data_IF_712183032018
#
_entry.id   IF_712183032018
#
_cell.length_a   1.000
_cell.length_b   1.000
_cell.length_c   1.000
_cell.angle_alpha   90.00
_cell.angle_beta   90.00
_cell.angle_gamma   90.00
#
_symmetry.space_group_name_H-M   'P 1'
#
loop_
_entity.id
_entity.type
_entity.pdbx_description
1 polymer ?
#
# COMPACT_ATOMS: atom_id res chain seq x y z
N UNK A 1 -2.99 -10.98 20.52
CA UNK A 1 -2.83 -10.39 18.68
C UNK A 1 -2.39 -12.25 18.09
N UNK A 2 -3.72 -12.13 17.56
CA UNK A 2 -4.00 -13.53 16.51
C UNK A 2 -2.96 -13.44 15.38
N UNK A 3 -2.16 -14.23 15.37
CA UNK A 3 -1.22 -14.32 14.37
C UNK A 3 -1.40 -14.78 12.82
N UNK A 4 -1.71 -13.16 12.18
CA UNK A 4 -1.73 -13.51 11.02
C UNK A 4 -0.30 -14.51 9.95
N UNK A 5 -0.99 -15.22 9.23
CA UNK A 5 0.04 -16.07 8.32
C UNK A 5 0.63 -14.94 7.59
N UNK A 6 1.74 -15.23 7.04
CA UNK A 6 2.52 -14.72 5.75
C UNK A 6 2.10 -15.00 4.14
N UNK A 7 2.12 -14.38 3.34
CA UNK A 7 1.65 -14.67 1.96
C UNK A 7 3.38 -15.28 1.07
N UNK A 8 3.60 -16.47 0.69
CA UNK A 8 4.63 -16.89 -0.34
C UNK A 8 5.11 -15.97 -1.29
N UNK A 9 3.61 -15.32 -1.77
CA UNK A 9 4.28 -14.46 -2.73
C UNK A 9 3.94 -13.21 -3.15
N UNK A 10 4.46 -12.39 -1.96
CA UNK A 10 3.97 -10.87 -1.70
C UNK A 10 4.22 -10.35 -2.99
N UNK A 11 5.16 -10.64 -4.00
CA UNK A 11 5.72 -9.19 -5.13
C UNK A 11 3.95 -9.58 -6.15
N UNK A 12 3.77 -11.02 -6.27
CA UNK A 12 2.62 -10.13 -6.83
C UNK A 12 1.59 -10.31 -6.18
N UNK A 13 1.06 -10.10 -5.26
CA UNK A 13 0.29 -9.63 -4.24
C UNK A 13 0.18 -8.15 -4.16
N UNK A 14 1.18 -7.96 -4.12
CA UNK A 14 1.25 -6.08 -4.37
C UNK A 14 1.29 -6.10 -5.82
N UNK A 15 1.26 -6.71 -6.49
CA UNK A 15 1.22 -5.80 -8.27
C UNK A 15 -0.58 -5.82 -7.99
N UNK A 16 -1.62 -7.29 -7.73
CA UNK A 16 -2.83 -7.14 -7.82
C UNK A 16 -3.29 -6.33 -6.86
N UNK A 17 -2.92 -6.08 -5.56
CA UNK A 17 -3.53 -5.07 -4.57
C UNK A 17 -3.07 -3.56 -5.38
N UNK A 18 -2.33 -3.17 -5.76
CA UNK A 18 -2.06 -1.99 -6.32
C UNK A 18 -2.84 -1.62 -7.49
N UNK A 19 -3.45 -2.77 -8.54
CA UNK A 19 -4.20 -2.92 -9.36
C UNK A 19 -5.65 -2.75 -9.28
N UNK A 20 -6.11 -2.95 -7.77
CA UNK A 20 -7.14 -3.23 -7.27
C UNK A 20 -8.09 -4.39 -7.75
N UNK A 21 -7.00 -5.33 -8.44
CA UNK A 21 -7.04 -6.59 -8.78
C UNK A 21 -8.12 -7.59 -7.32
N UNK A 22 -9.09 -8.39 -8.06
CA UNK A 22 -8.91 -9.58 -6.81
C UNK A 22 -7.70 -10.45 -6.35
N UNK A 23 -7.48 -10.95 -5.13
CA UNK A 23 -6.47 -11.79 -4.74
C UNK A 23 -7.24 -12.61 -4.44
N UNK A 24 -6.25 -13.85 -5.10
CA UNK A 24 -7.25 -15.11 -5.00
C UNK A 24 -6.03 -15.51 -3.17
N UNK A 25 -7.28 -16.63 -2.40
CA UNK A 25 -6.48 -17.04 -1.11
C UNK A 25 -5.82 -18.74 -1.39
N UNK A 26 -4.90 -18.40 -0.86
CA UNK A 26 -4.47 -20.22 -0.72
C UNK A 26 -5.16 -21.18 -0.26
N UNK A 27 -6.58 -20.45 0.67
CA UNK A 27 -7.43 -21.87 0.91
C UNK A 27 -8.73 -21.75 0.15
N UNK A 28 -8.62 -21.12 -1.18
CA UNK A 28 -10.12 -21.06 -1.92
C UNK A 28 -10.56 -19.56 -1.65
N UNK A 29 -11.23 -19.13 -2.34
CA UNK A 29 -12.00 -18.22 -2.39
C UNK A 29 -10.96 -16.87 -2.91
N UNK A 30 -11.40 -15.43 -2.17
CA UNK A 30 -10.30 -14.47 -2.37
C UNK A 30 -9.74 -13.74 -0.84
N UNK A 31 -9.04 -12.95 -1.06
CA UNK A 31 -8.37 -11.88 0.29
C UNK A 31 -9.39 -10.73 0.23
N UNK A 32 -9.48 -10.50 1.41
CA UNK A 32 -10.37 -9.07 1.16
C UNK A 32 -9.45 -8.29 2.24
N UNK A 33 -8.86 -7.21 1.87
CA UNK A 33 -7.94 -5.83 2.65
C UNK A 33 -9.36 -4.80 3.66
N UNK A 34 -8.62 -5.99 4.86
CA UNK A 34 -9.28 -5.20 6.34
C UNK A 34 -9.17 -3.82 6.76
N UNK A 35 -7.65 -3.73 6.40
CA UNK A 35 -7.11 -2.11 6.61
C UNK A 35 -5.52 -2.62 6.15
N UNK A 36 -4.97 -0.77 5.78
CA UNK A 36 -3.41 -0.79 6.30
C UNK A 36 -3.24 -0.23 7.38
N UNK A 37 -1.43 0.10 7.94
CA UNK A 37 -1.13 0.28 8.75
C UNK A 37 0.21 0.95 8.54
N UNK A 38 0.27 2.22 8.08
CA UNK A 38 1.30 2.80 8.24
C UNK A 38 2.80 2.46 9.23
N UNK A 39 3.27 2.26 8.48
CA UNK A 39 5.03 2.29 9.91
C UNK A 39 5.71 3.38 9.81
N UNK A 40 6.57 3.32 10.97
CA UNK A 40 6.93 4.91 11.04
C UNK A 40 8.67 4.59 10.56
N UNK A 41 8.69 4.03 9.30
CA UNK A 41 10.10 3.99 8.46
C UNK A 41 9.74 4.44 7.07
N UNK A 42 7.81 4.72 7.06
CA UNK A 42 7.25 5.30 5.55
C UNK A 42 6.87 4.52 4.61
N UNK A 43 6.84 3.15 5.25
CA UNK A 43 6.03 1.59 4.65
C UNK A 43 4.76 1.71 5.14
N UNK A 44 4.15 0.69 4.78
CA UNK A 44 2.88 0.03 5.38
C UNK A 44 3.11 -1.29 5.82
N UNK A 45 1.93 -2.02 6.88
CA UNK A 45 1.67 -3.28 6.36
C UNK A 45 0.16 -3.31 6.12
N UNK A 46 -0.33 -4.08 5.64
CA UNK A 46 -1.45 -4.57 5.14
C UNK A 46 -2.91 -6.11 5.94
N UNK A 47 -3.71 -5.81 6.09
CA UNK A 47 -4.39 -6.67 6.77
C UNK A 47 -5.24 -7.26 5.53
N UNK A 48 -5.27 -8.75 5.75
CA UNK A 48 -6.06 -9.54 4.71
C UNK A 48 -7.11 -10.49 4.94
N UNK A 49 -7.77 -10.79 4.97
CA UNK A 49 -8.92 -11.95 5.44
C UNK A 49 -9.17 -12.81 4.22
N UNK A 50 -9.24 -14.08 4.28
CA UNK A 50 -10.00 -14.83 3.64
C UNK A 50 -11.53 -15.04 3.50
N UNK A 51 -11.75 -14.99 2.34
CA UNK A 51 -12.97 -14.91 2.13
C UNK A 51 -14.17 -16.13 2.73
N UNK A 52 -13.24 -17.54 2.86
CA UNK A 52 -14.23 -18.79 2.97
C UNK A 52 -13.70 -18.91 4.37
N UNK A 53 -12.41 -19.06 4.91
CA UNK A 53 -11.59 -19.67 5.44
C UNK A 53 -11.44 -18.54 7.38
N UNK A 54 -11.74 -17.72 7.47
CA UNK A 54 -11.72 -16.27 8.25
C UNK A 54 -10.04 -16.27 8.66
N UNK A 55 -8.98 -17.10 7.80
CA UNK A 55 -7.97 -16.75 8.17
C UNK A 55 -7.17 -15.87 7.79
N UNK A 56 -6.20 -14.98 8.40
CA UNK A 56 -5.87 -13.76 8.07
C UNK A 56 -4.50 -14.25 7.59
N UNK A 57 -4.08 -12.79 6.72
CA UNK A 57 -2.57 -12.64 6.06
C UNK A 57 -1.84 -11.10 6.74
N UNK A 58 -0.52 -11.26 6.53
CA UNK A 58 -0.08 -10.11 6.48
C UNK A 58 0.98 -10.05 5.42
N UNK A 59 0.36 -8.84 4.83
CA UNK A 59 1.72 -8.70 3.89
C UNK A 59 2.47 -7.26 3.96
N UNK A 60 3.76 -7.05 3.67
CA UNK A 60 4.39 -6.12 3.81
C UNK A 60 4.48 -4.78 2.55
N UNK A 61 4.34 -3.43 2.52
CA UNK A 61 3.85 -2.55 2.03
C UNK A 61 5.72 -1.81 1.70
N UNK A 62 6.14 -2.04 0.85
CA UNK A 62 7.84 -1.19 1.15
C UNK A 62 7.53 0.13 1.44
N UNK A 63 8.63 0.87 1.99
CA UNK A 63 8.80 2.47 1.77
C UNK A 63 9.20 2.85 0.83
N UNK A 64 8.52 4.16 0.18
CA UNK A 64 8.84 4.74 -1.36
C UNK A 64 10.41 4.61 -1.53
N UNK A 65 10.52 4.01 -3.03
CA UNK A 65 11.89 4.28 -3.08
C UNK A 65 12.59 5.33 -3.62
N UNK A 66 14.09 5.85 -3.59
CA UNK A 66 14.71 7.51 -4.07
C UNK A 66 13.71 7.88 -5.13
N UNK A 67 13.46 6.80 -6.12
CA UNK A 67 12.89 7.23 -7.33
C UNK A 67 11.40 7.74 -7.48
N UNK A 68 10.68 6.96 -6.67
CA UNK A 68 9.35 7.10 -6.65
C UNK A 68 9.46 8.41 -5.76
N UNK A 69 10.05 8.77 -4.33
CA UNK A 69 10.14 10.10 -3.59
C UNK A 69 10.59 11.00 -4.35
N UNK A 70 11.62 11.24 -5.64
CA UNK A 70 11.76 11.88 -6.60
C UNK A 70 11.11 12.44 -7.78
N UNK A 71 10.08 11.31 -8.28
CA UNK A 71 8.99 12.29 -9.17
C UNK A 71 7.76 12.68 -8.38
N UNK A 72 7.80 12.36 -7.21
CA UNK A 72 6.58 13.04 -6.44
C UNK A 72 7.09 14.53 -6.11
N UNK A 73 8.57 14.89 -5.38
CA UNK A 73 9.23 15.76 -5.46
C UNK A 73 9.14 16.51 -6.45
N UNK A 74 9.14 16.20 -7.55
CA UNK A 74 9.59 17.32 -9.11
C UNK A 74 7.96 17.50 -9.14
N UNK A 75 7.10 16.80 -8.84
CA UNK A 75 5.27 17.33 -9.17
C UNK A 75 4.90 18.24 -8.21
N UNK A 76 5.25 18.30 -6.58
CA UNK A 76 5.37 19.10 -5.29
C UNK A 76 6.06 20.26 -5.80
N UNK A 77 7.26 20.46 -5.92
CA UNK A 77 8.02 21.63 -6.61
C UNK A 77 7.39 22.46 -8.00
N UNK A 78 6.90 21.80 -8.71
CA UNK A 78 5.91 22.67 -9.69
C UNK A 78 4.91 23.20 -9.19
N UNK A 79 4.19 22.97 -8.33
CA UNK A 79 3.38 23.62 -7.64
C UNK A 79 1.67 22.57 -8.27
N UNK A 80 1.67 21.46 -8.26
CA UNK A 80 0.54 20.55 -8.55
C UNK A 80 0.77 19.15 -7.45
N UNK A 81 -0.38 18.80 -7.51
CA UNK A 81 -1.03 17.98 -6.74
C UNK A 81 -0.55 16.28 -7.21
N UNK A 82 0.72 15.58 -6.67
CA UNK A 82 1.06 14.03 -7.11
C UNK A 82 -0.14 13.04 -6.86
N UNK A 83 0.17 12.51 -7.98
CA UNK A 83 -0.80 11.13 -7.80
C UNK A 83 0.27 9.95 -7.38
N UNK A 84 -0.28 8.74 -6.41
CA UNK A 84 0.33 7.76 -5.72
C UNK A 84 0.92 7.17 -7.04
N UNK A 85 2.25 6.97 -6.73
CA UNK A 85 3.40 6.42 -8.00
C UNK A 85 3.10 4.87 -8.06
N UNK A 86 2.45 4.22 -7.30
CA UNK A 86 1.92 2.78 -7.55
C UNK A 86 0.68 2.37 -7.95
N UNK A 87 -0.46 3.50 -7.20
CA UNK A 87 -1.92 3.02 -7.93
C UNK A 87 -2.57 3.59 -9.19
N UNK A 88 -1.39 5.09 -9.47
CA UNK A 88 -1.50 5.12 -10.81
C UNK A 88 -2.57 7.13 -10.84
N UNK A 89 -3.20 6.92 -11.95
CA UNK A 89 -3.76 8.37 -11.89
C UNK A 89 -5.01 8.18 -10.89
N UNK A 90 -5.61 9.43 -10.31
CA UNK A 90 -6.40 9.48 -9.60
C UNK A 90 -6.19 9.50 -8.41
N UNK A 91 -5.49 8.84 -7.87
CA UNK A 91 -5.25 8.47 -6.44
C UNK A 91 -4.21 9.11 -5.58
N UNK A 92 -5.01 10.58 -5.61
CA UNK A 92 -3.91 11.54 -5.22
C UNK A 92 -3.20 10.88 -3.91
N UNK A 93 -2.07 11.67 -3.61
CA UNK A 93 -1.53 11.96 -2.34
C UNK A 93 -1.89 12.89 -1.37
N UNK A 94 -2.01 12.74 -0.40
CA UNK A 94 -2.46 13.80 0.87
C UNK A 94 -1.52 14.41 1.72
N UNK A 95 -1.47 15.33 2.12
CA UNK A 95 -0.87 15.90 3.64
C UNK A 95 -1.09 15.69 4.60
N UNK A 96 -0.41 14.57 5.55
CA UNK A 96 -0.59 14.07 7.00
C UNK A 96 0.58 14.51 7.63
N UNK A 97 0.73 15.57 8.66
CA UNK A 97 1.35 16.26 8.95
C UNK A 97 2.49 16.87 8.68
N UNK A 98 3.87 16.41 8.76
CA UNK A 98 4.66 16.90 7.77
C UNK A 98 4.98 16.32 6.65
N UNK A 99 4.43 14.66 6.43
CA UNK A 99 4.52 13.94 5.03
C UNK A 99 3.48 14.29 3.67
N UNK A 100 3.75 13.77 3.00
CA UNK A 100 3.10 13.56 1.71
C UNK A 100 2.93 11.89 1.35
N UNK A 101 1.46 11.33 1.78
CA UNK A 101 1.40 9.84 2.12
C UNK A 101 0.23 9.35 1.18
N UNK A 102 0.43 8.34 0.90
CA UNK A 102 -1.05 7.80 -0.41
C UNK A 102 -2.00 7.23 0.66
N UNK A 103 -2.98 7.80 0.84
CA UNK A 103 -4.42 7.03 1.79
C UNK A 103 -4.72 5.48 1.63
N UNK A 104 -4.42 5.11 0.32
CA UNK A 104 -4.37 3.69 -0.26
C UNK A 104 -3.58 2.77 0.40
N UNK A 105 -1.84 2.96 -0.10
CA UNK A 105 -1.02 1.79 0.80
C UNK A 105 -0.69 2.52 1.88
N UNK A 106 -0.88 4.01 2.44
CA UNK A 106 0.04 4.02 3.85
C UNK A 106 1.26 4.56 3.19
N UNK A 107 1.50 4.61 2.32
CA UNK A 107 3.32 4.75 2.13
C UNK A 107 3.52 5.99 2.34
N UNK A 108 4.57 6.75 3.14
CA UNK A 108 4.86 7.97 2.55
C UNK A 108 6.04 8.56 1.83
N UNK A 109 6.06 9.32 0.92
CA UNK A 109 6.74 9.54 -0.42
C UNK A 109 7.82 10.71 -0.38
N UNK A 110 7.39 11.41 0.54
CA UNK A 110 7.91 12.99 1.09
C UNK A 110 7.80 13.64 2.08
N UNK A 111 8.06 14.97 2.13
CA UNK A 111 7.81 15.85 3.16
C UNK A 111 6.99 16.92 2.36
N UNK A 112 5.67 17.50 3.03
CA UNK A 112 5.21 18.14 2.41
C UNK A 112 5.32 19.77 2.35
#
# INVERSE_FOLDING_TARGET
MTDALQLDNEKQLLKLYYAGAQIESPNGGFLIVLGIRPNEDGGAAGLLECSVSSLRYRFTIPKATRTERKKVKDVLDAGDDPDCPRHGPGTRLVRAGKNVVCNACGVAYGRA
#
